data_IF_404857195741
#
_entry.id   IF_404857195741
#
_cell.length_a   1.000
_cell.length_b   1.000
_cell.length_c   1.000
_cell.angle_alpha   90.00
_cell.angle_beta   90.00
_cell.angle_gamma   90.00
#
_symmetry.space_group_name_H-M   'P 1'
#
loop_
_entity.id
_entity.type
_entity.pdbx_description
1 polymer ?
#
# COMPACT_ATOMS: atom_id res chain seq x y z
N UNK A 1 4.19 13.53 16.65
CA UNK A 1 4.81 13.57 15.38
C UNK A 1 3.55 12.36 15.17
N UNK A 2 2.78 12.52 13.74
CA UNK A 2 1.69 11.70 13.22
C UNK A 2 2.74 11.00 12.85
N UNK A 3 2.14 9.16 12.94
CA UNK A 3 3.29 8.37 11.54
C UNK A 3 2.78 8.47 10.44
N UNK A 4 3.09 8.58 9.36
CA UNK A 4 3.01 8.37 8.10
C UNK A 4 2.37 7.43 7.92
N UNK A 5 1.66 6.71 6.47
CA UNK A 5 0.99 6.00 5.96
C UNK A 5 1.40 6.42 4.54
N UNK A 6 2.83 5.46 4.17
CA UNK A 6 2.52 5.30 2.23
C UNK A 6 1.54 4.05 2.22
N UNK A 7 0.70 4.44 0.76
CA UNK A 7 -0.26 3.80 0.43
C UNK A 7 -0.24 3.80 -1.43
N UNK A 8 0.30 2.53 -1.57
CA UNK A 8 0.41 2.19 -3.16
C UNK A 8 -0.94 1.57 -3.84
N UNK A 9 -1.52 2.43 -4.61
CA UNK A 9 -2.50 2.53 -4.91
C UNK A 9 -2.84 2.11 -6.77
N UNK A 10 -3.66 0.57 -6.32
CA UNK A 10 -3.43 0.71 -8.31
C UNK A 10 -5.15 0.94 -9.17
N UNK A 11 -5.24 1.88 -9.49
CA UNK A 11 -6.82 2.08 -10.43
C UNK A 11 -6.31 1.94 -11.50
N UNK A 12 -7.87 1.02 -11.84
CA UNK A 12 -7.82 0.17 -13.14
C UNK A 12 -8.99 0.34 -13.01
N UNK A 13 -9.77 0.05 -15.12
CA UNK A 13 -10.87 -0.15 -15.41
C UNK A 13 -10.30 -0.44 -17.27
N UNK A 14 -11.99 -1.26 -17.02
CA UNK A 14 -11.54 -2.42 -18.88
C UNK A 14 -11.51 -0.92 -20.16
N UNK A 15 -11.74 -0.22 -19.89
CA UNK A 15 -11.96 0.85 -20.65
C UNK A 15 -10.78 2.02 -20.99
N UNK A 16 -9.77 1.93 -21.52
CA UNK A 16 -8.52 2.93 -22.08
C UNK A 16 -8.85 4.58 -21.98
N UNK A 17 -9.94 4.65 -22.45
CA UNK A 17 -10.66 6.20 -22.67
C UNK A 17 -10.35 6.81 -21.18
N UNK A 18 -11.59 6.03 -19.87
CA UNK A 18 -11.88 6.40 -18.90
C UNK A 18 -10.66 6.44 -18.29
N UNK A 19 -9.67 5.09 -18.13
CA UNK A 19 -8.20 5.36 -17.03
C UNK A 19 -7.50 6.77 -17.50
N UNK A 20 -7.30 6.88 -19.10
CA UNK A 20 -6.59 7.81 -19.18
C UNK A 20 -6.72 9.09 -19.01
N UNK A 21 -8.20 9.49 -19.06
CA UNK A 21 -8.95 10.70 -18.49
C UNK A 21 -8.76 10.81 -17.19
N UNK A 22 -8.82 9.88 -16.18
CA UNK A 22 -8.58 10.20 -14.72
C UNK A 22 -6.93 10.34 -14.25
N UNK A 23 -6.23 9.82 -15.22
CA UNK A 23 -5.02 9.53 -15.16
C UNK A 23 -4.50 10.99 -15.44
N UNK A 24 -4.99 11.93 -16.73
CA UNK A 24 -4.77 12.83 -17.09
C UNK A 24 -5.03 13.76 -16.08
N UNK A 25 -5.91 14.02 -15.28
CA UNK A 25 -6.55 14.88 -14.51
C UNK A 25 -5.61 15.14 -13.50
N UNK A 26 -5.20 13.44 -13.01
CA UNK A 26 -4.32 13.57 -11.60
C UNK A 26 -2.85 14.02 -11.35
N UNK A 27 -2.12 14.10 -12.91
CA UNK A 27 -1.06 14.61 -13.48
C UNK A 27 -0.86 16.17 -13.76
N UNK A 28 -2.58 16.37 -14.35
CA UNK A 28 -2.87 18.23 -14.50
C UNK A 28 -3.05 18.52 -12.70
N UNK A 29 -3.53 18.26 -12.58
CA UNK A 29 -3.81 18.77 -10.80
C UNK A 29 -2.76 18.77 -9.90
N UNK A 30 -2.08 17.34 -10.09
CA UNK A 30 -0.36 17.70 -8.81
C UNK A 30 0.61 18.77 -9.60
N UNK A 31 0.51 19.20 -10.92
CA UNK A 31 1.06 20.30 -11.31
C UNK A 31 0.71 21.55 -11.04
N UNK A 32 -1.11 21.99 -11.03
CA UNK A 32 -1.86 23.04 -10.91
C UNK A 32 -1.30 23.59 -9.57
N UNK A 33 -1.23 24.83 -9.78
CA UNK A 33 -1.47 25.95 -8.36
C UNK A 33 -2.26 25.76 -7.33
N UNK A 34 -1.73 25.71 -6.03
CA UNK A 34 -2.65 24.66 -4.69
C UNK A 34 -3.86 26.08 -4.63
N UNK A 35 -5.01 25.58 -5.02
CA UNK A 35 -6.42 26.59 -4.70
C UNK A 35 -6.31 26.86 -3.21
N UNK A 36 -5.73 26.56 -2.30
CA UNK A 36 -5.90 26.70 -0.65
C UNK A 36 -4.48 27.17 -0.07
N UNK A 37 -4.51 28.10 0.06
CA UNK A 37 -3.37 28.95 0.78
C UNK A 37 -3.14 28.68 2.25
N UNK A 38 -4.05 28.02 2.90
CA UNK A 38 -3.71 27.87 4.30
C UNK A 38 -3.33 27.00 5.18
N UNK A 39 -3.59 25.47 4.47
CA UNK A 39 -2.96 24.57 4.94
C UNK A 39 -1.73 23.83 4.94
N UNK A 40 -1.11 23.73 3.52
CA UNK A 40 0.06 23.22 3.50
C UNK A 40 0.24 23.94 2.18
N UNK A 41 2.02 25.17 2.84
CA UNK A 41 2.27 26.22 2.27
C UNK A 41 2.80 26.03 0.51
N UNK A 42 2.05 25.86 -0.28
CA UNK A 42 2.33 25.82 -1.38
C UNK A 42 2.35 24.34 -2.36
N UNK A 43 1.89 23.62 -1.63
CA UNK A 43 2.06 21.81 -2.11
C UNK A 43 0.90 21.12 -3.13
N UNK A 44 0.84 21.59 -4.78
CA UNK A 44 -0.14 21.21 -5.25
C UNK A 44 -0.27 19.64 -5.29
N UNK A 45 0.94 18.84 -4.53
CA UNK A 45 0.64 17.68 -4.46
C UNK A 45 -0.67 17.39 -2.87
N UNK A 46 -1.06 18.30 -2.51
CA UNK A 46 -1.80 18.40 -1.47
C UNK A 46 -3.19 17.37 -1.46
N UNK A 47 -3.82 16.43 -0.97
CA UNK A 47 -4.83 15.38 -1.23
C UNK A 47 -6.31 16.99 -1.44
N UNK A 48 -6.42 17.87 -0.47
CA UNK A 48 -7.48 18.17 -0.59
C UNK A 48 -7.42 19.20 -2.40
N UNK A 49 -5.98 19.67 -2.71
CA UNK A 49 -6.33 20.10 -4.12
C UNK A 49 -6.62 19.49 -4.18
N UNK A 50 -6.56 17.77 -4.76
CA UNK A 50 -7.49 17.20 -5.85
C UNK A 50 -8.71 16.82 -5.69
N UNK A 51 -9.08 17.26 -4.19
CA UNK A 51 -10.75 17.18 -4.32
C UNK A 51 -11.38 18.32 -4.79
N UNK A 52 -10.62 19.19 -4.27
CA UNK A 52 -11.55 20.65 -5.12
C UNK A 52 -11.61 21.14 -6.62
N UNK A 53 -10.27 20.22 -7.27
CA UNK A 53 -10.29 19.90 -8.31
C UNK A 53 -10.96 19.13 -9.14
N UNK A 54 -11.70 18.39 -8.39
CA UNK A 54 -12.69 17.04 -8.85
C UNK A 54 -13.83 18.16 -8.42
N UNK A 55 -14.05 19.44 -8.27
CA UNK A 55 -15.27 19.65 -8.18
C UNK A 55 -16.04 19.63 -6.47
N UNK A 56 -15.30 18.90 -5.88
CA UNK A 56 -15.63 18.79 -4.04
C UNK A 56 -15.57 19.88 -3.08
N UNK A 57 -17.03 20.36 -2.47
CA UNK A 57 -17.02 21.16 -1.65
C UNK A 57 -16.39 20.77 -0.10
N UNK A 58 -14.59 21.03 0.17
CA UNK A 58 -14.32 20.97 1.08
C UNK A 58 -14.99 21.33 2.49
N UNK A 59 -16.10 22.11 2.37
CA UNK A 59 -16.87 22.62 3.60
C UNK A 59 -17.58 21.35 4.35
N UNK A 60 -18.02 20.34 3.21
CA UNK A 60 -18.76 19.28 3.47
C UNK A 60 -17.94 18.21 3.56
N UNK A 61 -16.89 17.85 3.80
CA UNK A 61 -15.77 17.02 3.42
C UNK A 61 -15.43 16.99 5.16
N UNK A 62 -14.87 15.53 5.36
CA UNK A 62 -14.28 15.75 6.91
C UNK A 62 -12.84 16.10 6.71
N UNK A 63 -12.80 16.99 8.27
CA UNK A 63 -12.08 17.45 8.76
C UNK A 63 -10.43 16.41 8.01
N UNK A 64 -10.61 15.34 8.65
CA UNK A 64 -9.97 14.30 8.33
C UNK A 64 -9.25 13.81 6.68
N UNK A 65 -10.34 14.27 5.88
CA UNK A 65 -10.11 14.02 4.08
C UNK A 65 -9.11 15.19 3.81
N UNK A 66 -9.58 16.52 4.41
CA UNK A 66 -9.21 17.60 4.35
C UNK A 66 -7.32 18.11 4.17
N UNK A 67 -6.97 17.30 4.92
CA UNK A 67 -5.96 17.77 5.34
C UNK A 67 -4.23 16.83 6.05
N UNK A 68 -4.61 15.36 5.46
CA UNK A 68 -4.31 14.10 5.88
C UNK A 68 -2.86 13.82 5.11
N UNK A 69 -2.62 14.72 3.82
CA UNK A 69 -1.80 14.23 3.09
C UNK A 69 -1.61 14.50 1.48
N UNK A 70 -0.25 13.92 0.84
CA UNK A 70 0.04 13.99 -0.77
C UNK A 70 0.07 13.06 -1.51
N UNK A 71 -0.52 13.11 -2.50
CA UNK A 71 0.03 12.66 -3.84
C UNK A 71 1.23 12.80 -4.38
N UNK A 72 2.40 11.75 -4.00
CA UNK A 72 3.51 11.57 -4.20
C UNK A 72 3.87 11.04 -5.35
N UNK A 73 3.69 10.46 -6.21
CA UNK A 73 3.51 9.81 -7.72
C UNK A 73 2.53 9.25 -8.38
N UNK A 74 2.63 9.99 -9.71
CA UNK A 74 1.89 9.17 -10.89
C UNK A 74 2.45 7.87 -11.66
N UNK A 75 2.54 7.23 -11.78
CA UNK A 75 3.21 6.24 -12.84
C UNK A 75 2.37 6.52 -14.26
N UNK A 76 3.05 6.03 -14.95
CA UNK A 76 2.57 5.34 -16.54
C UNK A 76 1.41 5.03 -16.24
N UNK A 77 0.53 4.53 -17.78
CA UNK A 77 -0.42 3.91 -17.83
C UNK A 77 0.08 2.97 -18.31
N UNK A 78 -0.27 1.73 -17.92
CA UNK A 78 -0.27 -0.04 -18.38
C UNK A 78 -1.42 -0.63 -18.78
N UNK A 79 -0.65 -2.03 -19.78
CA UNK A 79 -2.30 -2.65 -20.23
C UNK A 79 -1.75 -4.18 -19.15
N UNK A 80 -2.80 -4.61 -18.20
CA UNK A 80 -2.02 -5.64 -18.19
C UNK A 80 -3.09 -6.69 -17.79
N UNK A 81 -2.82 -8.45 -17.29
CA UNK A 81 -4.14 -9.60 -16.38
C UNK A 81 -3.64 -9.12 -15.52
N UNK A 82 -4.40 -10.17 -14.51
CA UNK A 82 -4.42 -10.18 -13.08
C UNK A 82 -3.33 -11.54 -12.85
N UNK A 83 -3.60 -11.99 -13.64
CA UNK A 83 -2.39 -13.52 -14.03
C UNK A 83 -2.75 -14.00 -14.90
N UNK A 84 -1.77 -15.11 -15.23
CA UNK A 84 -1.91 -15.76 -16.70
C UNK A 84 -3.08 -16.28 -17.71
N UNK A 85 -3.68 -17.13 -16.60
CA UNK A 85 -4.89 -17.69 -16.99
C UNK A 85 -5.99 -16.48 -16.90
N UNK A 86 -5.90 -15.21 -16.41
CA UNK A 86 -6.53 -14.32 -16.65
C UNK A 86 -7.68 -14.39 -17.91
N UNK A 87 -8.50 -14.02 -18.28
CA UNK A 87 -9.17 -13.71 -19.54
C UNK A 87 -9.62 -12.30 -19.82
N UNK A 88 -9.89 -11.24 -18.65
CA UNK A 88 -9.96 -9.80 -18.58
C UNK A 88 -8.34 -9.24 -18.53
N UNK A 89 -8.27 -8.32 -19.23
CA UNK A 89 -7.57 -7.31 -19.35
C UNK A 89 -7.85 -6.32 -18.78
N UNK A 90 -7.45 -5.11 -18.37
CA UNK A 90 -7.17 -4.16 -17.38
C UNK A 90 -6.08 -2.94 -17.77
N UNK A 91 -6.56 -2.17 -17.99
CA UNK A 91 -5.57 -0.52 -18.72
C UNK A 91 -5.61 -0.35 -17.25
N UNK A 92 -4.56 0.33 -16.23
CA UNK A 92 -4.24 0.35 -15.00
C UNK A 92 -2.93 2.00 -15.01
N UNK A 93 -2.89 2.07 -13.84
CA UNK A 93 -1.71 3.25 -13.49
C UNK A 93 -2.07 3.10 -11.97
N UNK A 94 -0.41 3.09 -11.44
CA UNK A 94 -0.04 2.98 -9.77
C UNK A 94 0.08 4.72 -9.76
N UNK A 95 -0.10 4.81 -8.24
CA UNK A 95 -0.04 6.33 -7.49
C UNK A 95 -0.08 5.83 -5.96
N UNK A 96 1.40 7.29 -5.56
CA UNK A 96 1.38 6.78 -4.27
C UNK A 96 0.99 7.98 -3.34
N UNK A 97 0.66 7.61 -2.45
CA UNK A 97 -0.14 8.92 -1.32
C UNK A 97 1.03 8.27 -0.31
N UNK A 98 1.06 9.64 0.73
CA UNK A 98 1.50 9.61 1.93
C UNK A 98 0.71 10.17 2.69
N UNK A 99 0.01 9.78 3.68
CA UNK A 99 -0.80 10.27 4.93
C UNK A 99 -0.65 10.09 6.12
N UNK A 100 -1.17 10.90 6.84
CA UNK A 100 -1.28 11.02 8.47
C UNK A 100 -1.68 9.91 8.94
N UNK A 101 -1.15 8.80 9.51
CA UNK A 101 -2.30 7.68 10.38
C UNK A 101 -2.75 6.77 9.57
N UNK A 102 -3.43 7.01 8.72
CA UNK A 102 -4.26 5.49 8.07
C UNK A 102 -4.22 6.37 6.63
N UNK A 103 -4.28 5.09 5.98
CA UNK A 103 -4.73 5.60 4.54
C UNK A 103 -6.33 6.42 4.00
N UNK A 104 -6.44 6.36 3.04
CA UNK A 104 -7.65 7.41 2.55
C UNK A 104 -8.64 6.72 1.46
N UNK A 105 -8.69 5.67 1.08
CA UNK A 105 -9.43 5.19 0.62
C UNK A 105 -10.88 6.26 0.16
N UNK A 106 -11.80 6.64 1.23
CA UNK A 106 -12.92 7.11 1.50
C UNK A 106 -12.91 8.23 0.36
N UNK A 107 -11.21 9.42 0.20
CA UNK A 107 -11.54 10.18 -0.52
C UNK A 107 -11.35 9.75 -2.03
N UNK A 108 -10.95 8.56 -2.19
CA UNK A 108 -10.61 8.25 -3.49
C UNK A 108 -12.02 7.92 -4.07
N UNK A 109 -12.84 7.31 -3.35
CA UNK A 109 -14.01 7.02 -3.78
C UNK A 109 -15.20 8.51 -4.01
N UNK A 110 -15.00 9.22 -3.06
CA UNK A 110 -15.66 10.51 -3.55
C UNK A 110 -14.91 11.27 -4.69
N UNK A 111 -13.85 11.00 -4.97
CA UNK A 111 -12.90 11.66 -6.27
C UNK A 111 -13.79 11.05 -7.42
N UNK A 112 -13.68 9.77 -7.77
CA UNK A 112 -14.47 8.56 -8.51
C UNK A 112 -15.85 9.74 -8.54
N UNK A 113 -16.47 9.08 -7.74
CA UNK A 113 -17.97 9.01 -7.60
C UNK A 113 -18.75 10.60 -8.39
N UNK A 114 -17.64 11.02 -8.02
CA UNK A 114 -18.31 12.72 -8.44
C UNK A 114 -17.66 13.02 -9.89
N UNK A 115 -16.58 12.15 -10.47
CA UNK A 115 -15.85 12.62 -11.84
C UNK A 115 -17.16 11.14 -12.62
N UNK A 116 -17.54 10.43 -12.06
CA UNK A 116 -17.75 9.06 -13.05
C UNK A 116 -18.79 8.14 -12.41
N UNK A 117 -19.93 8.42 -11.46
CA UNK A 117 -20.70 8.27 -10.71
C UNK A 117 -21.74 7.92 -11.53
N UNK A 118 -21.86 7.90 -12.87
CA UNK A 118 -23.02 7.82 -13.91
C UNK A 118 -22.37 6.59 -14.84
N UNK A 119 -21.09 5.85 -14.66
CA UNK A 119 -20.34 5.15 -15.52
C UNK A 119 -21.17 3.72 -14.48
N UNK A 120 -21.24 2.76 -15.72
CA UNK A 120 -21.78 1.51 -14.81
C UNK A 120 -21.02 0.34 -15.37
N UNK A 121 -20.92 -0.75 -14.35
CA UNK A 121 -20.41 -2.11 -14.39
C UNK A 121 -18.50 -1.58 -15.32
N UNK A 122 -18.16 -2.34 -16.50
CA UNK A 122 -16.89 -2.30 -17.13
C UNK A 122 -16.55 -1.08 -17.28
N UNK A 123 -17.41 -0.12 -17.32
CA UNK A 123 -16.78 1.31 -17.83
C UNK A 123 -16.50 2.00 -16.22
N UNK A 124 -16.61 1.59 -15.74
CA UNK A 124 -16.23 2.28 -13.77
C UNK A 124 -14.75 1.73 -13.80
N UNK A 125 -14.11 3.30 -12.81
CA UNK A 125 -12.78 3.06 -12.62
C UNK A 125 -13.11 2.62 -11.25
N UNK A 126 -12.07 1.33 -10.41
CA UNK A 126 -12.30 1.14 -9.38
C UNK A 126 -10.35 1.39 -9.03
N UNK A 127 -10.13 0.71 -7.63
CA UNK A 127 -8.65 0.67 -6.90
C UNK A 127 -9.15 -0.68 -6.84
N UNK A 128 -7.56 -0.70 -5.82
CA UNK A 128 -6.90 -1.38 -4.99
C UNK A 128 -5.90 -1.04 -4.26
N UNK A 129 -5.65 -1.23 -3.21
CA UNK A 129 -4.31 -0.36 -2.66
C UNK A 129 -3.30 -1.78 -1.50
N UNK A 130 -2.25 -1.25 -1.27
CA UNK A 130 -1.31 -1.74 -0.12
C UNK A 130 -0.92 -0.54 0.70
N UNK A 131 -1.72 -0.72 1.98
CA UNK A 131 -0.32 0.32 2.82
C UNK A 131 -0.11 0.23 4.03
N UNK A 132 0.91 0.87 4.37
CA UNK A 132 2.03 0.53 5.07
C UNK A 132 1.91 1.94 5.87
N UNK A 133 2.05 1.04 7.71
CA UNK A 133 2.56 2.44 8.47
C UNK A 133 4.03 2.57 8.36
N UNK A 134 4.87 4.06 8.82
CA UNK A 134 6.12 3.99 8.51
C UNK A 134 6.92 3.25 10.05
N UNK A 135 6.14 3.01 10.95
CA UNK A 135 6.88 2.35 11.67
C UNK A 135 6.54 0.70 11.57
N UNK A 136 5.90 0.05 10.69
CA UNK A 136 5.95 -0.90 10.05
C UNK A 136 4.43 -1.75 11.06
N UNK A 137 3.68 -1.31 11.92
CA UNK A 137 2.93 -1.41 13.24
C UNK A 137 1.53 -1.99 12.01
N UNK A 138 1.20 -1.44 11.06
CA UNK A 138 0.32 -2.67 9.94
C UNK A 138 0.55 -2.49 8.43
N UNK A 139 -0.12 -3.19 7.99
CA UNK A 139 -0.50 -3.26 6.56
C UNK A 139 -1.81 -3.78 6.43
N UNK A 140 -2.73 -3.12 5.69
CA UNK A 140 -3.69 -2.83 5.03
C UNK A 140 -3.51 -3.04 3.88
N UNK A 141 -4.49 -3.83 2.88
CA UNK A 141 -4.76 -4.29 1.72
C UNK A 141 -6.39 -4.02 1.21
N UNK A 142 -6.69 -3.67 0.48
CA UNK A 142 -7.76 -3.79 -0.10
C UNK A 142 -7.85 -4.43 -1.63
N UNK A 143 -8.82 -5.06 -1.89
CA UNK A 143 -8.95 -5.64 -3.35
C UNK A 143 -7.84 -6.32 -3.75
N UNK A 144 -7.59 -7.55 -2.76
CA UNK A 144 -6.01 -7.70 -3.07
C UNK A 144 -5.95 -8.73 -4.21
N UNK A 145 -6.48 -9.45 -4.98
CA UNK A 145 -6.63 -9.67 -6.46
C UNK A 145 -5.60 -8.62 -7.43
N UNK A 146 -6.28 -7.60 -7.54
CA UNK A 146 -5.73 -6.37 -8.73
C UNK A 146 -3.84 -6.25 -7.80
N UNK A 147 -3.77 -6.47 -6.57
CA UNK A 147 -2.76 -6.15 -6.37
C UNK A 147 -1.01 -6.69 -7.12
N UNK A 148 -1.68 -7.95 -7.85
CA UNK A 148 -1.00 -8.13 -8.46
C UNK A 148 -0.44 -7.53 -9.79
N UNK A 149 -1.24 -6.25 -10.32
CA UNK A 149 -1.05 -5.14 -10.93
C UNK A 149 0.15 -4.18 -10.23
N UNK A 150 0.75 -4.82 -8.66
CA UNK A 150 1.77 -3.65 -8.11
C UNK A 150 2.81 -4.65 -8.11
N UNK A 151 2.77 -5.97 -8.70
CA UNK A 151 3.65 -6.87 -8.57
C UNK A 151 3.46 -7.69 -7.18
N UNK A 152 2.57 -7.81 -6.66
CA UNK A 152 2.36 -8.45 -5.17
C UNK A 152 1.33 -9.51 -5.56
N UNK A 153 1.88 -10.80 -5.16
CA UNK A 153 1.57 -12.54 -5.77
C UNK A 153 0.25 -12.32 -4.65
N UNK A 154 -0.73 -13.48 -4.54
CA UNK A 154 -2.07 -13.46 -4.38
C UNK A 154 -1.72 -14.22 -3.32
N UNK A 155 -0.57 -15.16 -2.86
CA UNK A 155 -0.34 -15.89 -1.72
C UNK A 155 0.75 -15.00 -0.94
N UNK A 156 1.07 -13.74 -1.45
CA UNK A 156 2.02 -12.75 -0.42
C UNK A 156 1.02 -12.14 0.63
N UNK A 157 1.28 -12.62 1.64
CA UNK A 157 0.15 -12.46 3.06
C UNK A 157 1.09 -12.02 4.34
N UNK A 158 2.10 -11.50 4.18
CA UNK A 158 3.10 -10.77 5.26
C UNK A 158 4.23 -9.50 4.40
N UNK A 159 4.10 -8.79 5.05
CA UNK A 159 5.12 -7.89 4.73
C UNK A 159 6.36 -7.79 5.68
N UNK A 160 7.59 -8.22 5.32
CA UNK A 160 8.80 -8.50 5.77
C UNK A 160 9.48 -7.34 5.53
N UNK A 161 10.10 -6.78 6.72
CA UNK A 161 11.37 -5.26 6.96
C UNK A 161 12.56 -6.36 7.55
N UNK A 162 13.51 -6.07 7.34
CA UNK A 162 14.69 -6.82 8.00
C UNK A 162 16.22 -6.22 7.66
N UNK A 163 17.10 -6.60 8.35
CA UNK A 163 18.40 -6.01 7.83
C UNK A 163 19.16 -6.71 9.07
N UNK A 164 19.85 -8.03 8.50
CA UNK A 164 20.85 -8.72 8.76
C UNK A 164 22.11 -8.97 7.85
N UNK A 165 23.57 -8.74 8.45
CA UNK A 165 25.09 -8.79 8.39
C UNK A 165 25.49 -10.16 7.81
N UNK A 166 26.31 -10.07 7.18
CA UNK A 166 27.12 -11.01 6.33
C UNK A 166 27.86 -12.11 7.62
N UNK A 167 27.84 -11.12 9.01
CA UNK A 167 28.68 -11.68 10.19
C UNK A 167 27.50 -12.44 10.45
N UNK A 168 26.38 -13.06 10.35
CA UNK A 168 25.41 -13.71 10.92
C UNK A 168 24.94 -14.67 9.95
N UNK A 169 24.62 -14.14 8.70
CA UNK A 169 24.50 -15.22 7.72
C UNK A 169 24.53 -14.23 6.13
N UNK A 170 25.46 -15.42 5.73
CA UNK A 170 25.73 -14.84 4.12
C UNK A 170 24.48 -15.10 3.15
N UNK A 171 23.38 -15.98 3.65
CA UNK A 171 22.70 -16.46 2.91
C UNK A 171 21.26 -15.45 3.03
N UNK A 172 21.12 -14.72 4.27
CA UNK A 172 20.17 -13.84 4.79
C UNK A 172 20.49 -12.57 5.11
N UNK A 173 21.55 -11.98 4.77
CA UNK A 173 22.20 -10.86 4.56
C UNK A 173 21.77 -9.65 4.07
N UNK A 174 21.12 -9.01 4.07
CA UNK A 174 20.69 -7.75 3.15
C UNK A 174 20.87 -6.15 4.10
N UNK A 175 21.21 -5.19 3.24
CA UNK A 175 20.87 -4.06 3.85
C UNK A 175 18.88 -4.13 3.96
N UNK A 176 18.58 -2.70 4.24
CA UNK A 176 17.11 -2.82 5.26
C UNK A 176 16.36 -3.25 3.45
N UNK A 177 15.58 -4.33 3.75
CA UNK A 177 14.96 -4.48 3.07
C UNK A 177 13.36 -4.59 3.19
N UNK A 178 12.25 -4.67 2.92
CA UNK A 178 11.05 -4.24 2.61
C UNK A 178 10.60 -5.25 1.44
N UNK A 179 9.39 -6.16 2.19
CA UNK A 179 8.96 -6.77 1.12
C UNK A 179 7.78 -8.13 1.23
N UNK A 180 6.94 -7.94 0.39
CA UNK A 180 5.71 -9.19 0.54
C UNK A 180 6.29 -10.24 0.50
N UNK A 181 5.36 -11.44 0.99
CA UNK A 181 5.67 -12.58 1.60
C UNK A 181 4.88 -13.45 1.75
N UNK A 182 5.44 -14.89 1.10
CA UNK A 182 4.16 -16.03 1.49
C UNK A 182 4.78 -16.48 2.94
N UNK A 183 3.77 -17.03 3.63
CA UNK A 183 4.33 -17.93 5.17
C UNK A 183 5.24 -19.08 5.32
N UNK A 184 5.26 -19.49 3.85
CA UNK A 184 6.60 -20.70 3.29
C UNK A 184 7.88 -19.91 3.61
N UNK A 185 7.70 -18.64 3.14
CA UNK A 185 9.27 -17.99 3.44
C UNK A 185 9.41 -17.35 4.36
N UNK A 186 8.67 -16.45 5.26
CA UNK A 186 8.98 -16.20 6.62
C UNK A 186 9.36 -17.71 7.34
N UNK A 187 8.52 -18.61 6.88
CA UNK A 187 8.64 -19.79 7.90
C UNK A 187 10.28 -20.14 7.97
N UNK A 188 10.56 -19.74 6.36
CA UNK A 188 12.05 -20.47 5.64
C UNK A 188 13.63 -19.23 6.33
N UNK A 189 12.83 -18.08 6.45
CA UNK A 189 13.90 -16.67 7.25
C UNK A 189 13.98 -17.18 9.05
N UNK A 190 12.95 -17.50 9.16
CA UNK A 190 12.74 -18.13 11.04
C UNK A 190 13.49 -19.20 11.63
N UNK A 191 13.15 -20.26 10.58
CA UNK A 191 13.96 -21.75 10.42
C UNK A 191 15.39 -21.62 10.87
N UNK A 192 15.94 -20.71 9.32
CA UNK A 192 17.52 -20.14 9.67
C UNK A 192 18.20 -19.66 10.94
N UNK A 193 17.20 -18.23 11.06
CA UNK A 193 18.01 -17.41 12.23
C UNK A 193 17.61 -18.16 13.48
N UNK A 194 16.75 -19.10 13.96
CA UNK A 194 16.84 -19.96 15.33
C UNK A 194 17.35 -21.34 14.95
N UNK A 195 17.85 -21.85 13.67
CA UNK A 195 18.65 -23.42 13.54
C UNK A 195 17.66 -23.80 14.41
N UNK A 196 16.08 -23.66 13.79
CA UNK A 196 15.29 -25.12 14.41
C UNK A 196 14.19 -24.71 13.01
N UNK A 197 13.44 -26.09 13.20
CA UNK A 197 12.19 -26.28 11.72
C UNK A 197 11.37 -25.42 12.21
N UNK A 198 10.54 -24.67 11.74
CA UNK A 198 9.55 -23.69 11.70
C UNK A 198 8.43 -24.26 9.80
N UNK A 199 7.07 -24.32 10.65
CA UNK A 199 6.52 -24.10 9.14
C UNK A 199 5.64 -23.39 9.03
N UNK A 200 4.77 -23.44 8.28
CA UNK A 200 4.08 -22.61 7.52
C UNK A 200 2.89 -22.31 8.45
N UNK A 201 2.42 -23.48 9.32
CA UNK A 201 1.11 -23.58 10.36
C UNK A 201 1.55 -22.64 11.48
N UNK A 202 3.04 -22.74 11.86
CA UNK A 202 3.52 -21.75 13.15
C UNK A 202 3.55 -20.34 12.76
N UNK A 203 3.68 -19.77 11.31
CA UNK A 203 3.51 -18.69 10.76
C UNK A 203 2.83 -17.91 10.87
N UNK A 204 1.04 -18.66 10.12
CA UNK A 204 -0.38 -18.56 10.52
C UNK A 204 -0.85 -18.50 11.83
N UNK A 205 -0.46 -18.96 13.37
CA UNK A 205 -0.37 -18.69 14.45
C UNK A 205 0.23 -17.55 15.08
N UNK A 206 -0.20 -16.47 14.36
CA UNK A 206 -0.44 -14.98 15.49
C UNK A 206 0.35 -14.85 16.56
N UNK A 207 -0.18 -15.83 17.47
CA UNK A 207 0.39 -15.67 18.77
C UNK A 207 2.09 -16.31 18.89
N UNK A 208 2.13 -17.83 17.94
CA UNK A 208 3.37 -18.40 18.15
C UNK A 208 4.26 -17.31 16.92
N UNK A 209 3.69 -16.27 15.56
CA UNK A 209 4.76 -15.84 15.18
C UNK A 209 5.78 -14.50 16.23
N UNK A 210 4.24 -14.20 17.02
CA UNK A 210 5.61 -12.80 17.42
C UNK A 210 6.30 -13.48 18.60
N UNK A 211 6.28 -14.42 18.87
CA UNK A 211 7.39 -15.14 19.93
C UNK A 211 8.65 -15.85 19.21
N UNK A 212 8.08 -16.23 18.12
CA UNK A 212 9.18 -16.62 16.74
C UNK A 212 9.83 -15.79 16.63
N UNK A 213 9.44 -14.16 16.13
CA UNK A 213 9.96 -13.10 16.13
C UNK A 213 10.76 -12.50 17.05
N UNK A 214 10.23 -12.11 18.44
CA UNK A 214 10.91 -11.35 19.35
C UNK A 214 12.20 -12.65 20.13
N UNK A 215 12.01 -14.25 19.87
CA UNK A 215 13.55 -15.36 20.09
C UNK A 215 14.47 -14.73 18.60
N UNK A 216 14.14 -14.67 17.48
CA UNK A 216 14.71 -14.15 16.71
C UNK A 216 15.62 -13.07 16.54
N UNK A 217 14.76 -11.23 16.45
CA UNK A 217 15.17 -10.56 17.24
C UNK A 217 16.43 -10.80 18.34
N UNK A 218 15.72 -11.19 19.65
CA UNK A 218 17.13 -11.98 20.32
C UNK A 218 18.37 -12.35 20.09
N UNK A 219 18.13 -13.03 19.24
CA UNK A 219 19.38 -13.82 18.65
C UNK A 219 20.06 -13.00 17.55
N UNK A 220 19.77 -12.31 16.81
CA UNK A 220 20.17 -10.69 15.99
C UNK A 220 20.99 -10.26 16.68
N UNK A 221 20.23 -9.20 17.61
CA UNK A 221 20.67 -8.60 18.48
C UNK A 221 21.89 -9.09 19.36
N UNK A 222 21.82 -9.99 19.85
CA UNK A 222 23.40 -10.50 20.60
C UNK A 222 24.59 -10.57 19.46
N UNK A 223 24.59 -10.66 17.99
CA UNK A 223 25.48 -10.79 16.90
C UNK A 223 25.68 -9.05 17.10
N UNK A 224 24.57 -8.30 16.55
CA UNK A 224 24.98 -6.97 16.44
C UNK A 224 23.46 -6.20 16.68
N UNK A 225 23.86 -5.16 17.57
CA UNK A 225 21.99 -4.50 18.36
C UNK A 225 21.49 -4.14 17.09
N UNK A 226 21.99 -3.95 15.75
CA UNK A 226 21.15 -3.13 14.73
C UNK A 226 20.55 -3.77 13.91
N UNK A 227 20.87 -5.58 13.88
CA UNK A 227 19.96 -6.76 13.11
C UNK A 227 18.81 -6.57 13.95
N UNK A 228 17.64 -6.78 12.78
CA UNK A 228 16.53 -7.19 13.04
C UNK A 228 15.84 -7.99 12.00
N UNK A 229 14.47 -8.36 12.58
CA UNK A 229 13.35 -8.96 10.93
C UNK A 229 12.06 -8.62 12.21
N UNK A 230 11.22 -8.04 11.21
CA UNK A 230 9.53 -7.45 11.56
C UNK A 230 9.01 -8.76 10.67
N UNK A 231 7.80 -8.61 10.89
CA UNK A 231 7.18 -9.67 9.62
C UNK A 231 5.61 -9.08 10.37
N UNK A 232 4.51 -8.64 9.45
CA UNK A 232 3.26 -7.79 9.77
C UNK A 232 2.46 -8.78 8.90
N UNK A 233 1.22 -9.43 9.27
CA UNK A 233 0.37 -9.99 8.73
C UNK A 233 -0.35 -8.69 7.87
N UNK A 234 -0.53 -8.86 6.25
CA UNK A 234 -1.25 -8.24 5.34
C UNK A 234 -2.42 -8.13 5.64
N UNK A 235 -3.53 -7.09 6.27
CA UNK A 235 -4.51 -7.59 6.47
C UNK A 235 -5.64 -6.75 5.62
N UNK A 236 -6.71 -7.78 5.45
CA UNK A 236 -7.45 -7.26 4.35
C UNK A 236 -9.17 -6.38 4.71
N UNK A 237 -9.23 -5.72 4.22
CA UNK A 237 -9.82 -4.41 5.00
C UNK A 237 -11.20 -4.46 3.45
N UNK A 238 -12.17 -4.16 4.44
CA UNK A 238 -13.52 -3.84 3.19
C UNK A 238 -14.24 -2.63 3.23
N UNK A 239 -14.70 -2.83 1.77
CA UNK A 239 -15.30 -1.20 1.94
C UNK A 239 -16.16 -0.75 2.66
N UNK A 240 -16.79 -1.50 3.88
CA UNK A 240 -17.51 -1.13 4.97
C UNK A 240 -16.78 -0.32 6.08
N UNK A 241 -15.68 -0.65 6.10
CA UNK A 241 -14.58 -0.10 7.18
C UNK A 241 -14.02 1.09 7.03
N UNK A 242 -14.26 1.75 5.28
CA UNK A 242 -13.87 3.49 5.00
C UNK A 242 -14.96 3.81 5.11
N UNK A 243 -16.80 3.49 5.41
CA UNK A 243 -16.99 4.47 6.05
C UNK A 243 -17.63 4.52 7.82
#
# INVERSE_FOLDING_TARGET
MPNWTRTDYVFYARDECIIKDFHDKLCQWVNSPSLYHEAWEGSSAWLGNILVNAGIDLAKVDDILRYRGTLDEVREIEHGKLNTTAVEEYHYFTAVTCTAWVEMPKMWRFVLDKLYGNLNGAERIDFAFLAEEETHCYVHAYNPMYLTLLGVAENEKYSCLKYIGEDFSKELASEIDEYEVTAGRVAMLLSEILSKHITECDVENVALLEQLLDKSNSKLEAVNKDYFIEVVPITVVSEEEFE
#
